data_IF_737933833125
#
_entry.id   IF_737933833125
#
_cell.length_a   1.000
_cell.length_b   1.000
_cell.length_c   1.000
_cell.angle_alpha   90.00
_cell.angle_beta   90.00
_cell.angle_gamma   90.00
#
_symmetry.space_group_name_H-M   'P 1'
#
loop_
_entity.id
_entity.type
_entity.pdbx_description
1 polymer ?
#
# COMPACT_ATOMS: atom_id res chain seq x y z
N UNK A 1 1.20 20.71 22.99
CA UNK A 1 0.41 19.02 22.77
C UNK A 1 -0.69 19.52 22.16
N UNK A 2 -1.78 20.37 22.15
CA UNK A 2 -2.81 20.82 21.78
C UNK A 2 -2.75 21.35 20.26
N UNK A 3 -1.52 22.62 20.24
CA UNK A 3 -1.68 23.41 19.19
C UNK A 3 -1.20 22.20 17.82
N UNK A 4 -0.68 21.14 18.39
CA UNK A 4 0.14 20.17 17.19
C UNK A 4 -0.94 19.18 16.53
N UNK A 5 -2.05 19.12 17.90
CA UNK A 5 -3.38 18.28 16.84
C UNK A 5 -4.47 19.07 16.41
N UNK A 6 -4.00 20.82 16.75
CA UNK A 6 -5.22 21.71 15.98
C UNK A 6 -4.50 21.65 14.39
N UNK A 7 -3.28 21.90 14.34
CA UNK A 7 -2.38 21.68 13.35
C UNK A 7 -2.58 20.73 12.69
N UNK A 8 -2.53 19.59 12.79
CA UNK A 8 -3.02 18.03 12.51
C UNK A 8 -4.32 18.34 11.56
N UNK A 9 -5.40 18.36 12.25
CA UNK A 9 -6.59 18.84 12.26
C UNK A 9 -7.04 19.76 11.25
N UNK A 10 -6.45 21.08 11.00
CA UNK A 10 -6.24 22.15 9.40
C UNK A 10 -5.89 21.09 8.59
N UNK A 11 -4.55 20.70 8.46
CA UNK A 11 -4.52 19.71 7.28
C UNK A 11 -5.41 18.87 6.84
N UNK A 12 -6.04 18.22 7.95
CA UNK A 12 -7.15 17.52 7.32
C UNK A 12 -7.86 16.48 6.22
N UNK A 13 -7.73 17.61 5.22
CA UNK A 13 -7.71 17.00 3.59
C UNK A 13 -6.66 16.39 3.14
N UNK A 14 -5.54 16.24 4.06
CA UNK A 14 -4.20 15.11 3.39
C UNK A 14 -4.16 14.20 3.12
N UNK A 15 -3.26 13.16 2.37
CA UNK A 15 -3.54 11.99 2.56
C UNK A 15 -2.73 11.35 4.16
N UNK A 16 -3.20 10.21 4.85
CA UNK A 16 -2.12 9.72 5.88
C UNK A 16 -0.90 9.52 5.42
N UNK A 17 -0.28 9.29 4.04
CA UNK A 17 1.24 9.26 4.17
C UNK A 17 1.87 10.93 4.22
N UNK A 18 0.77 11.87 3.72
CA UNK A 18 1.70 13.47 3.71
C UNK A 18 1.80 13.81 5.18
N UNK A 19 0.14 13.58 5.90
CA UNK A 19 0.25 13.59 7.71
C UNK A 19 1.11 12.72 8.67
N UNK A 20 1.78 11.63 8.22
CA UNK A 20 2.55 11.09 8.42
C UNK A 20 3.69 11.67 8.91
N UNK A 21 4.97 12.23 7.40
CA UNK A 21 5.56 13.17 7.09
C UNK A 21 5.99 14.14 7.74
N UNK A 22 4.11 15.18 7.98
CA UNK A 22 4.08 15.78 8.79
C UNK A 22 4.64 15.94 9.88
N UNK A 23 4.28 14.67 11.06
CA UNK A 23 4.04 14.31 12.12
C UNK A 23 5.54 14.09 12.38
N UNK A 24 6.62 13.44 11.60
CA UNK A 24 7.80 13.16 11.65
C UNK A 24 8.21 14.08 11.51
N UNK A 25 8.13 15.35 10.77
CA UNK A 25 8.86 16.81 10.90
C UNK A 25 8.84 17.36 12.30
N UNK A 26 7.57 17.70 12.30
CA UNK A 26 6.95 18.25 13.79
C UNK A 26 7.59 17.69 15.01
N UNK A 27 7.48 16.10 14.51
CA UNK A 27 8.08 15.49 16.60
C UNK A 27 10.29 15.91 16.34
N UNK A 28 10.72 15.88 15.03
CA UNK A 28 11.89 16.16 15.09
C UNK A 28 12.82 17.38 15.67
N UNK A 29 11.73 18.63 15.17
CA UNK A 29 11.59 19.98 15.49
C UNK A 29 11.23 19.77 17.34
N UNK A 30 10.18 19.17 17.82
CA UNK A 30 10.12 19.01 19.13
C UNK A 30 10.86 18.15 20.15
N UNK A 31 12.08 17.21 19.42
CA UNK A 31 12.89 16.85 20.37
C UNK A 31 13.83 17.58 20.18
N UNK A 32 13.99 18.93 19.38
CA UNK A 32 15.29 19.49 19.53
C UNK A 32 15.46 20.48 20.35
N UNK A 33 14.43 21.16 20.37
CA UNK A 33 13.55 22.16 21.09
C UNK A 33 13.22 21.64 22.92
N UNK A 34 12.54 20.43 22.80
CA UNK A 34 12.25 19.44 24.15
C UNK A 34 12.57 18.70 24.12
N UNK A 35 14.25 18.53 24.55
CA UNK A 35 15.27 17.62 24.72
C UNK A 35 14.76 16.27 26.27
N UNK A 36 13.84 17.19 26.93
CA UNK A 36 13.75 16.41 28.22
C UNK A 36 12.33 15.92 28.30
N UNK A 37 11.28 16.30 27.30
CA UNK A 37 10.09 15.56 27.09
C UNK A 37 10.01 14.71 26.63
N UNK A 38 8.82 13.89 26.82
CA UNK A 38 8.53 12.67 26.22
C UNK A 38 7.71 13.16 24.32
N UNK A 39 8.84 12.91 24.04
CA UNK A 39 8.45 12.60 22.37
C UNK A 39 7.25 12.75 21.50
N UNK A 40 7.03 14.02 21.02
CA UNK A 40 5.60 14.11 20.44
C UNK A 40 4.74 12.96 19.81
N UNK A 41 5.30 12.18 19.29
CA UNK A 41 4.83 10.53 18.66
C UNK A 41 3.84 9.70 19.63
N UNK A 42 4.49 10.24 21.35
CA UNK A 42 4.26 9.48 22.35
C UNK A 42 2.70 10.42 22.90
N UNK A 43 2.78 11.11 22.50
CA UNK A 43 1.37 12.19 23.21
C UNK A 43 -0.29 11.49 22.91
N UNK A 44 -0.58 10.86 23.88
CA UNK A 44 -1.93 10.09 23.33
C UNK A 44 -2.74 11.25 22.49
N UNK A 45 -2.98 12.53 22.49
CA UNK A 45 -3.97 12.82 21.38
C UNK A 45 -3.30 12.66 19.89
N UNK A 46 -2.04 12.87 19.63
CA UNK A 46 -1.70 12.66 18.50
C UNK A 46 -1.69 10.87 18.22
N UNK A 47 -1.82 10.26 18.77
CA UNK A 47 -1.95 9.19 19.03
C UNK A 47 -3.25 8.26 18.62
N UNK A 48 -4.39 9.29 19.27
CA UNK A 48 -5.85 9.07 19.07
C UNK A 48 -6.48 9.83 17.52
N UNK A 49 -5.61 10.95 17.28
CA UNK A 49 -5.66 11.26 15.83
C UNK A 49 -5.67 10.55 14.78
N UNK A 50 -4.30 9.76 15.00
CA UNK A 50 -3.95 9.06 13.60
C UNK A 50 -5.19 7.37 13.79
N UNK A 51 -5.20 7.05 15.43
CA UNK A 51 -6.01 5.90 15.12
C UNK A 51 -7.33 6.39 14.52
N UNK A 52 -7.88 7.35 14.88
CA UNK A 52 -9.15 7.75 14.47
C UNK A 52 -8.69 7.77 12.74
N UNK A 53 -8.04 8.54 12.45
CA UNK A 53 -8.09 8.59 10.54
C UNK A 53 -7.58 7.41 10.05
N UNK A 54 -6.91 6.19 10.77
CA UNK A 54 -6.73 4.90 10.08
C UNK A 54 -8.10 3.79 9.95
N UNK A 55 -9.15 4.52 10.93
CA UNK A 55 -10.36 3.52 10.94
C UNK A 55 -11.09 4.25 10.25
N UNK A 56 -11.13 5.54 9.79
CA UNK A 56 -11.90 6.22 8.56
C UNK A 56 -11.97 5.73 7.22
N UNK A 57 -10.30 5.28 7.09
CA UNK A 57 -10.14 4.32 5.71
C UNK A 57 -9.91 2.96 5.94
N UNK A 58 -11.40 2.49 6.19
CA UNK A 58 -11.81 1.08 6.48
C UNK A 58 -11.18 0.48 5.16
N UNK A 59 -10.02 -0.24 5.66
CA UNK A 59 -9.69 -1.09 4.31
C UNK A 59 -10.83 -2.03 3.98
N UNK A 60 -11.43 -2.41 2.93
CA UNK A 60 -12.45 -3.10 2.87
C UNK A 60 -11.69 -4.69 2.77
N UNK A 61 -12.15 -5.24 4.50
CA UNK A 61 -11.83 -6.87 4.25
C UNK A 61 -11.76 -7.33 2.69
N UNK A 62 -10.38 -7.57 2.53
CA UNK A 62 -10.29 -8.26 1.05
C UNK A 62 -10.36 -9.96 1.47
N UNK A 63 -12.31 -9.96 0.81
CA UNK A 63 -12.86 -11.28 1.46
C UNK A 63 -12.25 -12.17 0.37
N UNK A 64 -11.95 -12.14 -1.02
CA UNK A 64 -11.23 -12.77 -1.77
C UNK A 64 -9.33 -12.67 -1.55
N UNK A 65 -8.88 -13.93 -0.56
CA UNK A 65 -7.74 -14.35 -1.04
C UNK A 65 -7.28 -14.19 -3.06
N UNK A 66 -6.28 -13.39 -3.03
CA UNK A 66 -6.08 -13.43 -4.67
C UNK A 66 -5.08 -14.96 -4.67
N UNK A 67 -6.25 -15.55 -5.06
CA UNK A 67 -5.99 -16.81 -5.34
C UNK A 67 -5.85 -16.37 -6.61
N UNK A 68 -4.45 -16.26 -7.47
CA UNK A 68 -4.19 -16.43 -8.66
C UNK A 68 -4.02 -18.02 -9.13
N UNK A 69 -5.36 -18.77 -9.45
CA UNK A 69 -5.77 -19.78 -10.09
C UNK A 69 -5.16 -19.77 -10.99
N UNK A 70 -4.11 -20.72 -11.47
CA UNK A 70 -3.30 -20.72 -12.56
C UNK A 70 -3.83 -21.83 -13.55
N UNK A 71 -4.57 -22.47 -13.04
CA UNK A 71 -5.09 -23.54 -13.67
C UNK A 71 -6.22 -23.55 -15.38
N UNK A 72 -6.55 -22.43 -14.96
CA UNK A 72 -7.50 -21.96 -16.27
C UNK A 72 -6.82 -21.26 -17.38
N UNK A 73 -5.10 -20.84 -17.22
CA UNK A 73 -4.67 -19.86 -17.83
C UNK A 73 -3.41 -21.42 -18.55
N UNK A 74 -3.27 -22.03 -17.86
CA UNK A 74 -2.28 -23.46 -18.18
C UNK A 74 -3.46 -24.47 -19.33
N UNK A 75 -4.24 -24.49 -18.83
CA UNK A 75 -5.56 -25.55 -19.89
C UNK A 75 -5.74 -24.18 -21.04
N UNK A 76 -5.61 -23.06 -21.23
CA UNK A 76 -5.64 -22.40 -22.16
C UNK A 76 -4.55 -22.01 -23.27
N UNK A 77 -3.35 -22.39 -22.52
CA UNK A 77 -2.14 -22.31 -23.13
C UNK A 77 -1.66 -24.08 -23.34
N UNK A 78 -2.16 -24.80 -23.12
CA UNK A 78 -2.15 -26.44 -23.94
C UNK A 78 -2.94 -26.50 -24.77
N UNK A 79 -4.22 -26.16 -24.79
CA UNK A 79 -5.16 -26.74 -25.80
C UNK A 79 -5.04 -25.51 -26.84
N UNK A 80 -3.64 -24.83 -27.22
CA UNK A 80 -3.39 -24.20 -28.27
C UNK A 80 -2.26 -25.12 -29.10
N UNK A 81 -2.41 -25.22 -30.34
CA UNK A 81 -2.07 -26.12 -31.79
C UNK A 81 -0.48 -26.09 -31.41
N UNK A 82 -0.01 -27.16 -31.55
CA UNK A 82 1.74 -27.17 -31.32
C UNK A 82 2.56 -26.33 -31.55
N UNK A 83 3.55 -26.03 -31.02
CA UNK A 83 4.38 -24.62 -31.33
C UNK A 83 4.95 -24.44 -32.88
N UNK A 84 4.80 -25.56 -33.48
CA UNK A 84 5.61 -25.69 -34.93
C UNK A 84 4.64 -25.04 -35.74
N UNK A 85 3.38 -24.89 -35.71
CA UNK A 85 1.96 -24.61 -36.32
C UNK A 85 1.69 -23.06 -36.22
N UNK A 86 2.44 -22.51 -35.28
CA UNK A 86 1.93 -21.39 -34.81
C UNK A 86 2.10 -19.73 -35.29
N UNK A 87 1.92 -18.87 -36.03
CA UNK A 87 2.60 -18.10 -36.54
C UNK A 87 3.28 -17.25 -34.86
N UNK A 88 4.23 -16.12 -35.65
CA UNK A 88 5.36 -15.90 -34.31
C UNK A 88 4.82 -15.04 -33.24
N UNK A 89 3.88 -14.25 -33.97
CA UNK A 89 2.95 -13.55 -32.80
C UNK A 89 1.90 -14.03 -31.57
N UNK A 90 1.79 -15.18 -31.90
CA UNK A 90 0.95 -16.57 -31.41
C UNK A 90 2.15 -17.23 -30.54
N UNK A 91 3.38 -17.41 -31.09
CA UNK A 91 4.03 -17.70 -30.50
C UNK A 91 4.84 -17.08 -29.07
N UNK A 92 5.50 -15.79 -29.18
CA UNK A 92 5.69 -14.66 -28.51
C UNK A 92 4.21 -13.67 -27.18
N UNK A 93 3.30 -13.85 -27.62
CA UNK A 93 2.36 -13.96 -26.58
C UNK A 93 1.77 -15.49 -25.88
N UNK A 94 2.10 -16.66 -26.49
CA UNK A 94 2.34 -18.16 -25.22
C UNK A 94 3.56 -17.56 -24.53
N UNK A 95 4.54 -17.45 -24.67
CA UNK A 95 6.45 -17.17 -24.19
C UNK A 95 5.88 -16.09 -22.91
N UNK A 96 4.96 -15.03 -23.43
CA UNK A 96 4.60 -13.70 -22.18
C UNK A 96 4.15 -14.09 -21.30
N UNK A 97 2.94 -15.18 -21.91
CA UNK A 97 1.70 -15.50 -20.85
C UNK A 97 2.60 -16.76 -19.66
N UNK A 98 3.66 -17.58 -20.47
CA UNK A 98 4.26 -18.23 -19.60
C UNK A 98 5.36 -18.33 -18.40
N UNK A 99 5.73 -17.12 -18.95
CA UNK A 99 6.81 -16.15 -18.30
C UNK A 99 6.29 -15.27 -17.34
N UNK A 100 5.24 -14.65 -17.32
CA UNK A 100 4.71 -14.31 -16.44
C UNK A 100 4.02 -15.25 -15.13
N UNK A 101 3.24 -16.53 -15.74
CA UNK A 101 3.07 -17.45 -14.47
C UNK A 101 4.56 -17.95 -13.77
N UNK A 102 5.86 -17.84 -14.32
CA UNK A 102 6.90 -18.01 -14.19
C UNK A 102 7.67 -17.42 -12.77
N UNK A 103 7.67 -15.69 -13.12
CA UNK A 103 7.59 -15.12 -12.64
C UNK A 103 6.53 -14.68 -11.44
N UNK A 104 5.57 -14.97 -11.41
CA UNK A 104 4.72 -14.61 -9.86
C UNK A 104 5.14 -15.40 -9.25
#
# INVERSE_FOLDING_TARGET
PPLGVEYLVSLSSLSLQHLNVVRSTIASVYRVVHAQEQGLSNHALIQQFFKARKRTRSKLPNRNQEIFDIDPILVLVENRSATKDLPLDKIQKKTLVLLTIATM
#
